data_IF_096698253334
#
_entry.id   IF_096698253334
#
_cell.length_a   1.000
_cell.length_b   1.000
_cell.length_c   1.000
_cell.angle_alpha   90.00
_cell.angle_beta   90.00
_cell.angle_gamma   90.00
#
_symmetry.space_group_name_H-M   'P 1'
#
loop_
_entity.id
_entity.type
_entity.pdbx_description
1 polymer ?
#
# COMPACT_ATOMS: atom_id res chain seq x y z
N UNK A 1 -22.83 9.49 -3.19
CA UNK A 1 -21.99 9.01 -1.92
C UNK A 1 -20.97 7.71 -2.09
N UNK A 2 -21.86 6.62 -2.43
CA UNK A 2 -20.98 5.33 -2.85
C UNK A 2 -20.11 5.62 -3.75
N UNK A 3 -20.32 6.21 -5.09
CA UNK A 3 -19.51 6.22 -6.17
C UNK A 3 -18.08 7.07 -6.14
N UNK A 4 -18.70 8.07 -5.41
CA UNK A 4 -16.84 9.14 -4.58
C UNK A 4 -16.33 8.43 -3.49
N UNK A 5 -17.17 7.51 -2.73
CA UNK A 5 -16.14 6.97 -2.10
C UNK A 5 -15.34 5.95 -2.60
N UNK A 6 -15.99 4.95 -3.52
CA UNK A 6 -15.30 4.51 -4.66
C UNK A 6 -14.17 5.07 -4.88
N UNK A 7 -14.30 5.99 -5.98
CA UNK A 7 -13.46 6.66 -6.26
C UNK A 7 -12.33 7.28 -5.31
N UNK A 8 -12.63 7.75 -4.33
CA UNK A 8 -11.70 8.52 -3.43
C UNK A 8 -10.69 7.38 -2.44
N UNK A 9 -11.40 5.95 -2.50
CA UNK A 9 -10.41 4.66 -2.12
C UNK A 9 -9.67 4.42 -3.19
N UNK A 10 -10.10 4.32 -4.04
CA UNK A 10 -9.32 3.50 -5.08
C UNK A 10 -8.01 4.63 -5.53
N UNK A 11 -8.25 6.19 -5.83
CA UNK A 11 -7.21 6.81 -5.67
C UNK A 11 -6.09 6.88 -4.63
N UNK A 12 -6.88 6.86 -3.21
CA UNK A 12 -5.56 6.68 -2.15
C UNK A 12 -4.96 5.22 -2.23
N UNK A 13 -5.43 4.22 -2.62
CA UNK A 13 -5.32 2.87 -2.75
C UNK A 13 -3.98 2.78 -4.08
N UNK A 14 -4.08 3.47 -5.08
CA UNK A 14 -3.30 3.90 -6.24
C UNK A 14 -2.00 4.35 -5.71
N UNK A 15 -2.33 5.38 -4.83
CA UNK A 15 -1.24 6.39 -4.26
C UNK A 15 -0.67 5.71 -3.22
N UNK A 16 -1.28 4.76 -2.39
CA UNK A 16 -0.68 4.20 -1.60
C UNK A 16 0.49 3.12 -1.85
N UNK A 17 0.27 2.55 -2.97
CA UNK A 17 1.48 1.67 -3.80
C UNK A 17 2.89 2.36 -4.02
N UNK A 18 3.13 3.57 -4.53
CA UNK A 18 4.21 4.31 -4.23
C UNK A 18 4.88 4.62 -3.55
N UNK A 19 3.75 4.90 -2.45
CA UNK A 19 4.43 5.81 -1.08
C UNK A 19 4.80 4.65 -0.22
N UNK A 20 4.41 3.62 -0.48
CA UNK A 20 5.15 2.29 0.28
C UNK A 20 6.37 1.55 -0.34
N UNK A 21 6.30 1.40 -1.45
CA UNK A 21 7.73 1.62 -2.22
C UNK A 21 8.90 2.67 -1.95
N UNK A 22 8.29 3.86 -2.00
CA UNK A 22 9.11 4.42 -1.22
C UNK A 22 9.67 4.57 0.21
N UNK A 23 8.84 4.08 1.17
CA UNK A 23 9.52 3.86 2.59
C UNK A 23 10.03 2.93 2.09
N UNK A 24 10.05 1.34 1.49
CA UNK A 24 11.14 0.42 1.81
C UNK A 24 12.14 1.02 1.33
N UNK A 25 12.15 1.75 0.19
CA UNK A 25 13.48 2.01 -0.52
C UNK A 25 14.33 3.39 0.53
N UNK A 26 13.51 3.78 1.39
CA UNK A 26 13.75 4.59 2.26
C UNK A 26 14.49 3.77 3.52
N UNK A 27 14.04 2.90 3.59
CA UNK A 27 14.05 1.88 4.77
C UNK A 27 15.44 1.24 4.15
N UNK A 28 15.85 0.81 3.20
CA UNK A 28 16.99 0.31 2.21
C UNK A 28 18.30 1.36 2.40
N UNK A 29 18.13 2.03 1.87
CA UNK A 29 18.90 3.69 2.11
C UNK A 29 19.30 3.41 3.69
N UNK A 30 18.70 3.45 4.50
CA UNK A 30 18.80 3.48 6.54
C UNK A 30 19.38 2.36 6.44
N UNK A 31 18.94 1.36 6.05
CA UNK A 31 19.93 0.12 6.09
C UNK A 31 21.48 -0.09 5.42
N UNK A 32 21.77 0.63 4.89
CA UNK A 32 23.09 0.38 4.17
C UNK A 32 23.68 1.61 4.94
N UNK A 33 23.11 2.61 5.47
CA UNK A 33 23.84 3.66 6.52
C UNK A 33 23.67 3.61 8.23
N UNK A 34 22.71 3.05 9.01
CA UNK A 34 22.59 2.75 10.15
C UNK A 34 22.70 1.55 11.08
N UNK A 35 23.52 1.11 9.67
CA UNK A 35 23.94 -0.16 10.17
C UNK A 35 25.20 -0.84 10.43
N UNK A 36 25.55 -1.61 11.32
CA UNK A 36 27.18 -1.84 11.55
C UNK A 36 27.80 -2.70 10.39
N UNK A 37 27.08 -3.64 9.77
CA UNK A 37 27.43 -4.66 8.69
C UNK A 37 25.97 -4.75 7.76
N UNK A 38 26.38 -5.08 6.62
CA UNK A 38 25.40 -5.45 5.11
C UNK A 38 24.28 -6.14 6.24
N UNK A 39 24.81 -7.12 6.89
CA UNK A 39 23.91 -8.78 7.68
C UNK A 39 23.39 -8.09 8.31
N UNK A 40 23.54 -7.41 9.36
CA UNK A 40 22.69 -6.40 10.37
C UNK A 40 21.46 -5.85 9.99
N UNK A 41 20.55 -5.88 10.60
CA UNK A 41 18.57 -5.41 10.41
C UNK A 41 18.43 -4.22 11.52
N UNK A 42 19.14 -4.18 13.03
CA UNK A 42 19.21 -3.13 13.77
C UNK A 42 19.96 -1.90 13.42
N UNK A 43 18.82 -1.12 13.32
CA UNK A 43 19.41 0.28 13.15
C UNK A 43 20.18 0.75 14.39
N UNK A 44 21.22 1.41 14.63
CA UNK A 44 22.30 1.88 15.58
C UNK A 44 21.70 3.43 16.02
N UNK A 45 20.93 3.52 14.79
CA UNK A 45 19.98 5.48 14.48
C UNK A 45 18.96 5.36 15.85
N UNK A 46 18.28 4.40 15.31
CA UNK A 46 16.63 4.42 15.81
C UNK A 46 16.39 3.24 16.42
N UNK A 47 17.33 2.27 16.51
CA UNK A 47 16.77 0.56 17.22
C UNK A 47 15.95 -0.26 16.75
N UNK A 48 14.96 0.17 15.59
CA UNK A 48 14.37 -0.61 14.84
C UNK A 48 15.04 -1.50 13.74
N UNK A 49 13.91 -2.29 13.60
CA UNK A 49 14.44 -3.81 12.25
C UNK A 49 14.23 -3.45 11.05
N UNK A 50 14.88 -2.65 10.57
CA UNK A 50 14.58 -2.21 9.24
C UNK A 50 14.33 -3.64 8.07
N UNK A 51 14.85 -4.61 8.00
CA UNK A 51 14.58 -5.92 7.32
C UNK A 51 12.89 -6.12 7.86
N UNK A 52 12.22 -6.31 8.84
CA UNK A 52 10.78 -5.99 8.97
C UNK A 52 10.18 -5.16 8.22
N UNK A 53 10.82 -3.83 8.59
CA UNK A 53 10.33 -2.59 7.70
C UNK A 53 9.78 -2.87 6.68
N UNK A 54 10.90 -2.93 5.86
CA UNK A 54 11.07 -3.28 4.40
C UNK A 54 9.92 -4.36 3.80
N UNK A 55 10.45 -5.73 5.00
CA UNK A 55 9.17 -6.37 4.56
C UNK A 55 7.95 -6.21 4.44
N UNK A 56 7.33 -5.13 5.55
CA UNK A 56 6.35 -4.82 5.79
C UNK A 56 5.99 -3.91 4.76
N UNK A 57 6.32 -3.38 4.33
CA UNK A 57 6.18 -1.87 3.21
C UNK A 57 5.83 -3.19 2.04
N UNK A 58 6.50 -3.87 1.47
CA UNK A 58 6.27 -4.31 0.30
C UNK A 58 5.03 -5.65 0.10
N UNK A 59 5.28 -5.97 1.85
CA UNK A 59 3.48 -6.66 2.02
C UNK A 59 1.96 -5.63 1.76
N UNK A 60 2.61 -4.59 2.17
CA UNK A 60 1.73 -3.80 2.73
C UNK A 60 1.12 -3.07 0.54
N UNK A 61 2.19 -3.04 -0.02
CA UNK A 61 2.17 -2.40 -1.32
C UNK A 61 1.44 -3.76 -2.16
N UNK A 62 1.69 -4.87 -1.90
CA UNK A 62 1.28 -5.66 -2.73
C UNK A 62 -0.47 -5.73 -2.35
N UNK A 63 -0.66 -5.77 -1.17
CA UNK A 63 -1.77 -5.52 -0.44
C UNK A 63 -2.98 -4.71 -1.65
N UNK A 64 -2.51 -3.46 -0.98
CA UNK A 64 -2.88 -2.22 -2.13
C UNK A 64 -3.37 -2.77 -3.48
N UNK A 65 -2.50 -3.83 -4.74
CA UNK A 65 -2.62 -4.12 -5.62
C UNK A 65 -3.62 -5.21 -5.77
N UNK A 66 -3.60 -5.84 -4.45
CA UNK A 66 -5.11 -7.11 -4.41
C UNK A 66 -6.07 -6.40 -4.13
N UNK A 67 -6.11 -5.35 -3.52
CA UNK A 67 -7.62 -4.68 -3.20
C UNK A 67 -7.97 -4.15 -4.37
N UNK A 68 -7.62 -3.20 -4.97
CA UNK A 68 -7.67 -2.68 -6.25
C UNK A 68 -8.16 -3.80 -7.29
N UNK A 69 -7.73 -4.65 -7.30
CA UNK A 69 -7.69 -5.54 -8.35
C UNK A 69 -9.15 -6.47 -8.08
N UNK A 70 -10.01 -6.84 -6.80
CA UNK A 70 -10.65 -6.79 -5.78
C UNK A 70 -11.89 -6.03 -6.22
N UNK A 71 -11.78 -4.45 -6.20
CA UNK A 71 -12.58 -3.27 -6.21
C UNK A 71 -12.70 -3.20 -7.85
N UNK A 72 -11.89 -3.56 -8.47
CA UNK A 72 -11.98 -3.40 -10.03
C UNK A 72 -12.71 -4.78 -10.79
N UNK A 73 -12.65 -5.99 -10.15
CA UNK A 73 -14.06 -7.07 -10.01
C UNK A 73 -15.18 -6.53 -9.70
N UNK A 74 -15.42 -6.37 -8.66
CA UNK A 74 -16.74 -6.16 -8.39
C UNK A 74 -17.28 -4.87 -8.24
N UNK A 75 -16.32 -4.10 -9.52
CA UNK A 75 -17.00 -2.49 -9.51
C UNK A 75 -18.44 -2.84 -9.44
N UNK A 76 -18.73 -3.73 -10.95
CA UNK A 76 -19.86 -3.60 -11.28
C UNK A 76 -21.20 -3.81 -10.23
N UNK A 77 -20.59 -4.56 -9.18
CA UNK A 77 -21.96 -4.66 -8.09
C UNK A 77 -21.71 -3.63 -7.06
N UNK A 78 -20.39 -3.01 -6.92
CA UNK A 78 -20.63 -1.77 -5.82
C UNK A 78 -21.46 -0.65 -6.49
N UNK A 79 -21.45 -0.39 -7.72
CA UNK A 79 -21.85 0.58 -8.61
C UNK A 79 -23.15 0.72 -9.16
N UNK A 80 -23.92 -0.46 -8.71
CA UNK A 80 -25.07 -1.16 -9.58
C UNK A 80 -26.31 -0.87 -8.61
N UNK A 81 -27.13 0.31 -8.67
CA UNK A 81 -28.18 0.44 -8.00
C UNK A 81 -28.77 1.97 -8.42
N UNK A 82 -29.43 2.20 -9.48
CA UNK A 82 -30.36 3.06 -9.98
C UNK A 82 -30.14 2.96 -11.18
N UNK A 83 -31.14 2.08 -12.04
CA UNK A 83 -31.30 2.34 -13.12
C UNK A 83 -33.00 1.09 -13.38
N UNK A 84 -33.38 1.34 -12.51
CA UNK A 84 -34.84 0.13 -12.22
C UNK A 84 -35.88 0.80 -11.02
N UNK A 85 -36.30 2.05 -11.57
CA UNK A 85 -37.23 2.60 -10.91
C UNK A 85 -37.41 4.17 -12.07
N UNK A 86 -37.81 3.33 -13.46
CA UNK A 86 -38.28 4.38 -14.27
C UNK A 86 -39.27 3.42 -15.30
N UNK A 87 -40.30 2.50 -14.98
CA UNK A 87 -41.04 2.20 -15.98
C UNK A 87 -42.23 2.46 -14.93
#
# INVERSE_FOLDING_TARGET
MRKTIYIITLILLIIGIPLFEFMAFNSMVSLKYETRKLTDCISIVSGIDLCNAIRTFHILAILCGLIIIGLLIYRKQILKQKSENEI
#
